data_IF_391796661137
#
_entry.id   IF_391796661137
#
_cell.length_a   1.000
_cell.length_b   1.000
_cell.length_c   1.000
_cell.angle_alpha   90.00
_cell.angle_beta   90.00
_cell.angle_gamma   90.00
#
_symmetry.space_group_name_H-M   'P 1'
#
loop_
_entity.id
_entity.type
_entity.pdbx_description
1 polymer ?
#
# COMPACT_ATOMS: atom_id res chain seq x y z
N UNK A 1 9.11 2.47 24.76
CA UNK A 1 8.40 1.67 24.09
C UNK A 1 7.14 2.43 23.72
N UNK A 2 7.17 3.07 22.23
CA UNK A 2 5.45 3.54 22.26
C UNK A 2 4.45 2.95 21.75
N UNK A 3 3.35 3.56 21.68
CA UNK A 3 1.99 2.66 21.60
C UNK A 3 1.15 3.75 21.21
N UNK A 4 0.32 3.35 19.81
CA UNK A 4 -0.46 4.21 19.45
C UNK A 4 -1.70 3.47 18.88
N UNK A 5 -2.79 3.91 18.46
CA UNK A 5 -4.09 2.91 17.61
C UNK A 5 -4.68 4.04 16.73
N UNK A 6 -5.02 3.42 15.52
CA UNK A 6 -5.98 4.08 14.84
C UNK A 6 -7.24 3.64 14.12
N UNK A 7 -8.53 4.28 14.09
CA UNK A 7 -9.71 3.91 13.63
C UNK A 7 -9.17 2.47 12.12
N UNK A 8 -10.07 2.03 11.91
CA UNK A 8 -10.09 1.07 10.88
C UNK A 8 -10.76 0.34 10.68
N UNK A 9 -11.27 0.34 9.07
CA UNK A 9 -12.65 -0.31 8.81
C UNK A 9 -12.21 -1.76 8.31
N UNK A 10 -12.36 -3.26 8.58
CA UNK A 10 -12.04 -4.16 8.30
C UNK A 10 -12.71 -4.70 7.25
N UNK A 11 -13.72 -3.92 6.51
CA UNK A 11 -14.68 -4.49 4.98
C UNK A 11 -13.62 -3.54 3.95
N UNK A 12 -12.72 -2.09 4.68
CA UNK A 12 -11.76 -1.86 3.88
C UNK A 12 -10.66 -2.69 3.11
N UNK A 13 -10.42 -2.89 2.22
CA UNK A 13 -9.23 -4.43 2.13
C UNK A 13 -7.96 -3.16 2.34
N UNK A 14 -7.75 -2.13 1.42
CA UNK A 14 -7.14 -1.35 1.34
C UNK A 14 -6.28 -0.61 2.94
N UNK A 15 -7.50 -0.84 3.84
CA UNK A 15 -7.07 -0.24 4.95
C UNK A 15 -6.49 -0.96 5.84
N UNK A 16 -7.01 -2.28 5.74
CA UNK A 16 -6.34 -3.71 6.09
C UNK A 16 -5.09 -3.91 5.81
N UNK A 17 -4.45 -3.72 4.69
CA UNK A 17 -3.26 -3.83 4.06
C UNK A 17 -2.12 -2.87 4.51
N UNK A 18 -3.17 -1.57 5.01
CA UNK A 18 -2.22 -0.27 4.70
C UNK A 18 -1.61 -0.27 6.68
N UNK A 19 -2.40 -1.06 7.40
CA UNK A 19 -2.27 -1.22 8.27
C UNK A 19 -0.87 -2.08 8.38
N UNK A 20 -0.34 -3.16 7.54
CA UNK A 20 0.25 -4.12 7.58
C UNK A 20 1.35 -3.02 7.06
N UNK A 21 1.20 -2.19 6.05
CA UNK A 21 2.21 -1.36 5.85
C UNK A 21 2.93 -0.36 6.92
N UNK A 22 1.90 0.13 7.91
CA UNK A 22 2.16 1.09 8.52
C UNK A 22 3.41 0.25 9.63
N UNK A 23 3.13 -1.08 10.01
CA UNK A 23 3.79 -2.16 10.87
C UNK A 23 5.22 -2.85 10.13
N UNK A 24 5.13 -2.66 9.12
CA UNK A 24 6.38 -2.74 8.26
C UNK A 24 7.36 -1.64 8.42
N UNK A 25 6.57 -0.70 8.14
CA UNK A 25 7.32 0.79 7.97
C UNK A 25 7.89 1.22 9.23
N UNK A 26 7.17 1.32 10.53
CA UNK A 26 7.42 1.71 11.68
C UNK A 26 8.67 -0.02 12.27
N UNK A 27 8.46 -0.84 11.75
CA UNK A 27 9.70 -1.78 11.99
C UNK A 27 11.07 -1.25 11.26
N UNK A 28 11.29 -0.64 10.17
CA UNK A 28 11.91 -0.02 9.47
C UNK A 28 12.80 0.80 10.06
N UNK A 29 11.73 1.77 10.69
CA UNK A 29 12.47 3.20 11.08
C UNK A 29 12.39 3.04 12.43
N UNK A 30 11.34 1.99 13.17
CA UNK A 30 11.42 2.41 14.99
C UNK A 30 12.08 1.12 15.65
N UNK A 31 12.64 -0.09 14.59
CA UNK A 31 12.89 -1.42 15.25
C UNK A 31 11.58 -1.97 16.10
N UNK A 32 12.05 -3.44 15.71
CA UNK A 32 11.16 -4.22 16.66
C UNK A 32 9.51 -4.04 16.86
N UNK A 33 8.73 -3.54 16.04
CA UNK A 33 7.51 -3.29 15.80
C UNK A 33 6.76 -4.37 15.93
N UNK A 34 5.29 -4.01 16.49
CA UNK A 34 4.80 -4.73 16.50
C UNK A 34 3.18 -4.33 16.49
N UNK A 35 2.00 -5.16 16.03
CA UNK A 35 1.24 -4.09 15.44
C UNK A 35 -0.51 -5.86 15.69
N UNK A 36 -1.37 -5.07 15.56
CA UNK A 36 -2.68 -6.07 16.13
C UNK A 36 -4.29 -5.24 15.84
N UNK A 37 -5.12 -6.08 15.05
CA UNK A 37 -6.28 -5.27 15.42
C UNK A 37 -6.99 -5.71 16.47
N UNK A 38 -7.51 -4.18 17.10
CA UNK A 38 -8.69 -4.81 18.10
C UNK A 38 -10.26 -4.59 17.85
N UNK A 39 -10.83 -5.57 17.93
CA UNK A 39 -12.13 -5.58 17.43
C UNK A 39 -12.74 -5.89 18.83
N UNK A 40 -12.64 -5.91 19.77
CA UNK A 40 -13.38 -5.98 21.18
C UNK A 40 -14.30 -5.38 21.07
N UNK A 41 -14.51 -3.71 20.24
CA UNK A 41 -15.59 -3.36 20.50
C UNK A 41 -15.66 -3.08 18.92
N UNK A 42 -16.98 -3.39 18.48
CA UNK A 42 -17.27 -3.70 17.14
C UNK A 42 -17.81 -2.25 16.35
N UNK A 43 -17.71 -1.20 17.13
CA UNK A 43 -18.51 0.24 17.04
C UNK A 43 -17.30 0.91 16.96
N UNK A 44 -15.94 0.71 17.25
CA UNK A 44 -14.52 1.26 17.59
C UNK A 44 -13.42 0.33 17.18
N UNK A 45 -13.87 -0.14 16.27
CA UNK A 45 -12.17 -1.17 15.74
C UNK A 45 -10.91 -0.28 15.13
N UNK A 46 -9.66 -0.89 15.99
CA UNK A 46 -8.94 0.04 15.86
C UNK A 46 -7.89 -1.24 15.01
N UNK A 47 -6.73 -0.51 14.90
CA UNK A 47 -5.28 -1.21 14.87
C UNK A 47 -3.99 -0.43 15.79
N UNK A 48 -3.64 -1.46 16.52
CA UNK A 48 -2.79 -1.68 17.46
C UNK A 48 -1.54 -1.42 17.02
N UNK A 49 -0.80 -0.34 17.13
CA UNK A 49 1.12 -0.21 16.81
C UNK A 49 1.67 0.02 17.76
N UNK A 50 2.91 -0.74 17.94
CA UNK A 50 3.68 -0.55 19.12
C UNK A 50 5.47 -0.95 18.71
N UNK A 51 6.23 0.28 18.61
CA UNK A 51 7.73 0.16 18.69
C UNK A 51 8.80 0.19 19.70
N UNK A 52 10.09 -0.15 19.55
CA UNK A 52 11.05 0.40 20.37
C UNK A 52 11.15 2.12 20.62
N UNK A 53 10.78 2.50 19.69
CA UNK A 53 10.85 4.61 20.15
C UNK A 53 10.04 4.75 20.93
N UNK A 54 9.80 6.05 20.98
CA UNK A 54 9.19 6.79 22.26
C UNK A 54 8.25 7.44 21.49
N UNK A 55 8.40 8.15 20.14
CA UNK A 55 7.58 9.05 19.45
C UNK A 55 6.21 8.08 19.09
N UNK A 56 4.97 8.81 18.51
CA UNK A 56 3.94 8.16 18.16
C UNK A 56 4.46 7.38 16.74
N UNK A 57 4.06 5.84 16.31
CA UNK A 57 4.69 5.63 15.20
C UNK A 57 3.70 5.66 13.84
N UNK A 58 2.90 5.88 14.08
CA UNK A 58 1.95 6.73 12.45
C UNK A 58 2.49 8.09 12.29
N UNK A 59 3.15 9.04 13.38
CA UNK A 59 3.33 9.88 13.14
C UNK A 59 4.71 9.84 12.48
N UNK A 60 5.39 9.05 13.06
CA UNK A 60 6.87 9.08 12.28
C UNK A 60 7.09 8.09 11.00
N UNK A 61 5.76 7.53 10.83
CA UNK A 61 5.86 7.16 9.12
C UNK A 61 5.34 7.86 8.53
N UNK A 62 4.28 8.45 8.87
CA UNK A 62 3.97 9.96 7.79
C UNK A 62 4.58 10.71 7.97
N UNK A 63 5.48 11.14 8.46
CA UNK A 63 6.65 12.01 8.69
C UNK A 63 7.58 12.07 7.50
N UNK A 64 8.15 10.65 7.53
CA UNK A 64 9.59 9.71 6.81
C UNK A 64 8.29 10.15 5.23
N UNK A 65 7.13 9.50 4.92
CA UNK A 65 6.48 9.57 4.00
C UNK A 65 6.21 10.96 3.08
N UNK A 66 6.16 11.81 4.23
CA UNK A 66 5.81 12.94 3.60
C UNK A 66 7.31 13.57 3.37
N UNK A 67 7.85 13.54 3.66
CA UNK A 67 9.79 14.09 3.25
C UNK A 67 11.05 13.22 2.78
N UNK A 68 9.99 11.77 2.46
CA UNK A 68 11.22 10.97 1.14
C UNK A 68 11.34 11.55 0.07
N UNK A 69 12.26 11.25 -0.31
CA UNK A 69 12.23 11.44 -2.05
C UNK A 69 11.59 9.73 -2.63
N UNK A 70 11.00 9.88 -3.71
CA UNK A 70 10.74 9.17 -4.79
C UNK A 70 11.24 8.88 -5.66
N UNK A 71 12.27 7.40 -6.30
CA UNK A 71 12.84 7.41 -7.65
C UNK A 71 12.44 5.94 -8.21
N UNK A 72 12.58 6.09 -9.53
CA UNK A 72 12.04 4.44 -10.11
C UNK A 72 13.58 3.55 -9.98
N UNK A 73 13.25 2.53 -9.82
CA UNK A 73 14.45 1.03 -9.76
C UNK A 73 14.90 1.20 -11.03
N UNK A 74 15.65 0.25 -11.79
CA UNK A 74 16.20 0.24 -12.49
C UNK A 74 17.23 -0.65 -12.69
N UNK A 75 17.39 -1.45 -13.13
CA UNK A 75 18.51 -2.61 -13.63
C UNK A 75 19.59 -2.41 -13.99
N UNK A 76 20.77 -2.30 -13.53
CA UNK A 76 22.35 -1.57 -13.74
C UNK A 76 22.46 -1.61 -15.47
N UNK A 77 22.03 -2.65 -15.92
CA UNK A 77 22.57 -3.37 -17.69
C UNK A 77 21.52 -2.89 -18.34
N UNK A 78 19.99 -1.78 -17.75
CA UNK A 78 19.33 -1.37 -18.89
C UNK A 78 19.68 -0.65 -19.90
N UNK A 79 20.55 0.08 -19.36
CA UNK A 79 21.36 1.48 -19.88
C UNK A 79 21.87 1.15 -21.60
N UNK A 80 21.10 1.88 -22.52
CA UNK A 80 21.61 1.65 -23.88
C UNK A 80 21.96 2.93 -23.67
N UNK A 81 23.56 3.37 -25.27
CA UNK A 81 24.31 4.53 -25.00
C UNK A 81 23.29 5.75 -25.59
N UNK A 82 21.99 5.41 -26.24
CA UNK A 82 21.24 6.49 -26.92
C UNK A 82 20.61 7.12 -25.63
N UNK A 83 20.17 6.06 -24.76
CA UNK A 83 19.24 6.40 -23.45
C UNK A 83 20.19 7.38 -22.23
N UNK A 84 21.22 7.45 -22.88
CA UNK A 84 22.35 8.00 -21.65
C UNK A 84 22.44 9.54 -22.68
N UNK A 85 22.57 9.54 -23.53
CA UNK A 85 22.50 10.71 -23.84
C UNK A 85 21.52 11.87 -24.28
N UNK A 86 20.31 11.68 -23.99
CA UNK A 86 19.12 11.89 -24.43
C UNK A 86 18.86 12.16 -22.70
N UNK A 87 19.30 12.07 -21.51
CA UNK A 87 19.26 12.33 -20.30
C UNK A 87 18.24 11.62 -19.32
N UNK A 88 17.06 11.14 -20.29
CA UNK A 88 16.08 10.42 -19.93
C UNK A 88 16.02 9.61 -18.62
N UNK A 89 17.58 9.19 -18.25
CA UNK A 89 17.53 8.34 -17.36
C UNK A 89 18.25 8.95 -16.33
N UNK A 90 18.75 10.35 -16.54
CA UNK A 90 19.68 11.23 -15.20
C UNK A 90 18.30 11.45 -13.92
N UNK A 91 18.60 10.39 -13.15
CA UNK A 91 17.90 11.02 -11.78
C UNK A 91 17.53 9.23 -11.32
N UNK A 92 17.55 8.23 -12.29
CA UNK A 92 16.88 6.71 -12.30
C UNK A 92 18.34 6.62 -11.02
N UNK A 93 17.78 5.30 -9.54
CA UNK A 93 18.46 4.49 -8.99
C UNK A 93 18.49 3.07 -9.75
N UNK A 94 20.17 2.72 -9.96
CA UNK A 94 20.40 1.77 -10.72
C UNK A 94 20.76 0.45 -9.38
N UNK A 95 20.15 -0.23 -9.73
CA UNK A 95 20.36 -1.45 -9.00
C UNK A 95 20.94 -2.95 -9.66
N UNK A 96 22.44 -3.57 -8.79
CA UNK A 96 23.19 -4.75 -9.28
C UNK A 96 21.82 -5.49 -8.92
N UNK A 97 21.02 -5.68 -8.39
CA UNK A 97 19.94 -6.46 -7.61
C UNK A 97 18.89 -6.59 -8.19
N UNK A 98 18.56 -6.62 -8.94
CA UNK A 98 17.10 -6.07 -9.40
C UNK A 98 15.82 -7.13 -9.19
N UNK A 99 14.89 -7.00 -9.22
CA UNK A 99 13.86 -8.01 -8.27
C UNK A 99 13.13 -8.88 -9.38
N UNK A 100 13.11 -8.44 -10.71
CA UNK A 100 12.28 -9.07 -12.39
C UNK A 100 13.21 -9.14 -13.30
N UNK A 101 12.66 -9.84 -14.42
CA UNK A 101 13.31 -9.80 -15.48
C UNK A 101 12.56 -8.65 -15.85
N UNK A 102 13.20 -7.19 -16.20
CA UNK A 102 13.08 -6.02 -16.84
C UNK A 102 11.42 -6.05 -17.48
N UNK A 103 10.76 -5.00 -17.07
CA UNK A 103 9.11 -4.92 -17.14
C UNK A 103 9.61 -4.40 -18.95
N UNK A 104 8.59 -4.58 -20.20
CA UNK A 104 8.56 -4.17 -20.91
C UNK A 104 8.29 -2.43 -21.19
N UNK A 105 7.52 -2.01 -20.05
CA UNK A 105 7.68 -0.24 -19.67
C UNK A 105 7.87 -0.17 -18.76
N UNK A 106 8.83 1.51 -18.58
CA UNK A 106 8.82 2.01 -17.76
C UNK A 106 7.75 2.29 -16.49
N UNK A 107 6.65 2.40 -17.13
CA UNK A 107 5.28 2.60 -15.97
C UNK A 107 5.24 1.51 -15.06
N UNK A 108 6.15 0.66 -15.18
CA UNK A 108 5.91 -0.85 -14.30
C UNK A 108 7.11 -1.22 -13.41
N UNK A 109 7.98 -0.05 -13.15
CA UNK A 109 9.72 -0.21 -12.50
C UNK A 109 9.04 -0.24 -10.97
N UNK A 110 9.66 -0.80 -10.26
CA UNK A 110 9.43 -0.31 -8.98
C UNK A 110 9.89 1.30 -8.17
N UNK A 111 9.10 1.69 -7.18
CA UNK A 111 9.59 3.06 -6.84
C UNK A 111 10.31 2.64 -5.50
N UNK A 112 11.76 3.30 -5.37
CA UNK A 112 12.37 3.22 -4.25
C UNK A 112 11.81 4.57 -3.55
N UNK A 113 11.44 4.47 -2.24
CA UNK A 113 11.25 5.56 -1.17
C UNK A 113 12.94 5.43 -0.37
N UNK A 114 12.96 7.04 -0.10
CA UNK A 114 14.36 7.57 0.54
C UNK A 114 14.09 8.59 1.61
N UNK A 115 14.45 7.79 2.69
CA UNK A 115 14.26 9.12 3.77
C UNK A 115 15.40 9.92 3.95
N UNK A 116 15.48 11.07 4.94
CA UNK A 116 16.71 11.61 5.46
C UNK A 116 17.62 11.14 5.98
N UNK A 117 17.51 9.80 6.96
CA UNK A 117 18.37 8.93 7.63
C UNK A 117 18.76 7.87 6.41
N UNK A 118 18.74 8.06 5.07
CA UNK A 118 19.46 6.80 4.10
C UNK A 118 18.67 5.87 4.23
N UNK A 119 17.92 5.52 5.33
CA UNK A 119 17.22 4.53 5.57
C UNK A 119 15.95 4.66 4.01
N UNK A 120 16.12 3.78 3.33
CA UNK A 120 15.19 2.77 1.74
C UNK A 120 14.39 1.80 2.15
N UNK A 121 13.22 2.30 1.32
CA UNK A 121 12.22 0.60 1.25
C UNK A 121 12.46 1.06 -0.38
N UNK A 122 12.33 -0.42 -1.55
CA UNK A 122 11.38 -0.54 -2.84
C UNK A 122 9.73 -1.48 -2.60
N UNK A 123 9.45 -0.32 -3.65
CA UNK A 123 7.89 -0.77 -3.48
C UNK A 123 8.06 -1.59 -4.52
N UNK A 124 8.19 -2.81 -5.18
CA UNK A 124 8.32 -3.50 -6.24
C UNK A 124 7.37 -4.97 -6.41
N UNK A 125 6.20 -5.14 -5.39
CA UNK A 125 5.36 -6.67 -5.41
C UNK A 125 4.98 -6.79 -6.93
N UNK A 126 4.98 -6.21 -7.44
CA UNK A 126 4.19 -6.00 -8.84
C UNK A 126 5.41 -6.73 -9.66
N UNK A 127 6.79 -6.40 -9.67
CA UNK A 127 8.15 -6.42 -10.01
C UNK A 127 8.88 -7.57 -9.24
N UNK A 128 8.69 -8.45 -8.21
CA UNK A 128 9.43 -8.93 -7.60
C UNK A 128 9.78 -10.16 -8.30
N UNK A 129 9.61 -10.59 -9.36
CA UNK A 129 10.59 -11.97 -10.29
C UNK A 129 9.70 -12.95 -9.27
N UNK A 130 8.73 -12.97 -8.46
CA UNK A 130 8.78 -14.29 -7.45
C UNK A 130 7.51 -15.14 -8.09
N UNK A 131 6.91 -16.14 -8.16
CA UNK A 131 6.40 -17.21 -8.53
C UNK A 131 5.04 -16.77 -7.53
N UNK A 132 4.74 -15.58 -6.09
CA UNK A 132 3.33 -15.10 -5.91
C UNK A 132 3.02 -14.29 -6.62
N UNK A 133 1.47 -14.10 -6.44
CA UNK A 133 1.09 -12.91 -7.24
C UNK A 133 0.85 -11.90 -6.97
N UNK A 134 1.52 -10.88 -8.34
CA UNK A 134 1.88 -9.53 -8.65
C UNK A 134 0.94 -8.47 -7.94
N UNK A 135 -0.23 -8.93 -7.68
CA UNK A 135 -1.50 -8.04 -6.90
C UNK A 135 -1.38 -6.92 -7.71
N UNK A 136 -1.10 -6.39 -8.94
CA UNK A 136 -0.83 -5.23 -9.30
C UNK A 136 -1.85 -5.12 -9.79
N UNK A 137 -2.81 -3.56 -9.58
CA UNK A 137 -3.90 -3.20 -9.70
C UNK A 137 -4.40 -2.20 -11.09
N UNK A 138 -2.98 -1.38 -10.89
CA UNK A 138 -2.66 -0.59 -12.64
C UNK A 138 -2.46 -1.08 -13.44
N UNK A 139 -2.96 -0.04 -14.46
CA UNK A 139 -2.27 -0.85 -15.90
C UNK A 139 -2.44 0.56 -16.83
N UNK A 140 -1.90 0.19 -17.91
CA UNK A 140 -1.91 1.39 -19.17
C UNK A 140 -0.70 2.19 -18.96
N UNK A 141 -1.02 3.64 -19.67
CA UNK A 141 0.16 4.45 -19.48
C UNK A 141 0.39 5.20 -17.83
N UNK A 142 -0.07 4.59 -16.86
CA UNK A 142 0.68 5.38 -15.65
C UNK A 142 1.77 4.86 -15.13
N UNK A 143 2.44 5.37 -14.53
CA UNK A 143 3.60 4.59 -13.84
C UNK A 143 3.58 4.59 -12.53
N UNK A 144 3.91 3.39 -11.58
CA UNK A 144 4.14 3.56 -10.20
C UNK A 144 4.71 4.47 -10.00
N UNK A 145 5.78 4.94 -10.14
CA UNK A 145 6.26 6.52 -9.91
C UNK A 145 5.17 7.85 -9.95
N UNK A 146 4.70 7.50 -10.94
CA UNK A 146 4.03 8.74 -11.02
C UNK A 146 2.81 8.87 -10.42
N UNK A 147 1.86 7.40 -9.67
CA UNK A 147 1.11 7.60 -9.19
C UNK A 147 1.67 7.71 -7.45
N UNK A 148 2.51 6.99 -7.61
CA UNK A 148 3.32 7.17 -5.84
C UNK A 148 3.96 8.93 -5.62
N UNK A 149 4.49 9.07 -6.29
CA UNK A 149 4.85 10.69 -6.21
C UNK A 149 2.80 11.65 -6.02
N UNK A 150 2.32 11.60 -7.07
CA UNK A 150 0.88 11.92 -6.06
C UNK A 150 0.77 11.89 -4.98
N UNK A 151 0.42 10.72 -4.75
CA UNK A 151 0.42 10.20 -3.23
C UNK A 151 1.21 10.80 -2.16
N UNK A 152 2.46 11.03 -2.70
CA UNK A 152 3.57 11.48 -1.53
C UNK A 152 3.51 13.36 -1.49
N UNK A 153 2.75 13.54 -3.00
CA UNK A 153 2.58 15.29 -2.69
C UNK A 153 1.19 15.50 -1.66
N UNK A 154 0.00 14.84 -2.08
CA UNK A 154 -0.79 14.56 -1.05
C UNK A 154 -0.71 14.68 0.26
N UNK A 155 0.18 13.48 0.94
CA UNK A 155 0.54 13.37 2.40
C UNK A 155 1.04 14.90 2.51
N UNK A 156 2.67 15.12 1.73
CA UNK A 156 2.93 15.78 2.11
C UNK A 156 2.25 17.72 2.45
N UNK A 157 0.86 17.92 1.67
CA UNK A 157 -0.18 19.03 1.94
C UNK A 157 -0.61 18.34 3.11
N UNK A 158 -1.28 17.16 3.25
CA UNK A 158 -2.00 16.98 4.45
C UNK A 158 -1.07 17.18 5.64
N UNK A 159 0.26 16.73 5.70
CA UNK A 159 0.90 16.95 6.52
C UNK A 159 1.41 18.58 7.00
N UNK A 160 1.08 19.32 5.94
CA UNK A 160 1.23 20.74 6.68
C UNK A 160 0.00 21.07 7.28
N UNK A 161 -0.90 21.05 6.59
CA UNK A 161 -2.26 21.55 6.67
C UNK A 161 -3.23 20.79 8.15
N UNK A 162 -3.32 19.43 7.46
CA UNK A 162 -4.05 18.48 9.01
C UNK A 162 -3.12 17.69 9.53
N UNK A 163 -1.91 17.77 9.75
CA UNK A 163 -0.87 16.70 11.18
C UNK A 163 -1.65 15.80 11.82
N UNK A 164 -2.61 16.64 13.09
CA UNK A 164 -3.20 16.25 14.21
C UNK A 164 -4.15 15.16 13.51
N UNK A 165 -5.04 15.21 12.71
CA UNK A 165 -6.20 13.86 11.84
C UNK A 165 -5.47 13.44 11.24
N UNK A 166 -4.67 13.33 10.27
CA UNK A 166 -3.68 12.96 9.35
C UNK A 166 -3.11 11.65 10.16
N UNK A 167 -2.45 11.98 11.84
CA UNK A 167 -2.08 11.18 12.79
C UNK A 167 -3.01 10.29 13.68
N UNK A 168 -4.09 10.51 13.96
CA UNK A 168 -5.30 10.03 14.63
C UNK A 168 -6.37 9.05 13.85
N UNK A 169 -6.21 9.81 12.63
CA UNK A 169 -7.35 9.08 11.87
C UNK A 169 -6.78 9.32 10.15
N UNK A 170 -5.82 8.32 9.90
CA UNK A 170 -5.02 8.86 8.29
C UNK A 170 -5.85 7.89 7.64
N UNK A 171 -6.74 7.16 7.36
CA UNK A 171 -7.69 6.48 6.70
C UNK A 171 -9.07 7.35 6.51
N UNK A 172 -9.48 8.41 7.11
CA UNK A 172 -10.42 8.80 6.28
C UNK A 172 -10.24 9.93 5.76
N UNK A 173 -9.04 10.40 5.96
CA UNK A 173 -9.04 11.65 4.72
C UNK A 173 -8.90 11.20 3.30
N UNK A 174 -9.43 11.31 2.43
CA UNK A 174 -9.77 11.09 0.95
C UNK A 174 -9.27 12.62 0.34
N UNK A 175 -8.64 12.44 -0.56
CA UNK A 175 -8.38 13.53 -1.50
C UNK A 175 -8.44 13.35 -3.03
N UNK A 176 -8.58 14.30 -4.02
CA UNK A 176 -8.86 14.34 -5.13
C UNK A 176 -7.22 14.24 -6.08
N UNK A 177 -6.82 13.02 -6.38
CA UNK A 177 -5.99 13.08 -7.00
C UNK A 177 -5.93 11.93 -8.78
N UNK A 178 -5.03 12.81 -9.43
CA UNK A 178 -4.76 12.32 -10.88
C UNK A 178 -4.55 10.77 -11.28
N UNK A 179 -4.43 9.76 -10.29
CA UNK A 179 -3.94 8.53 -9.92
C UNK A 179 -3.76 8.03 -8.88
N UNK A 180 -3.98 6.43 -8.72
CA UNK A 180 -4.52 5.49 -7.74
C UNK A 180 -4.15 4.44 -7.88
N UNK A 181 -3.57 3.62 -7.26
CA UNK A 181 -2.87 2.16 -7.29
C UNK A 181 -4.18 1.47 -6.76
N UNK A 182 -5.50 1.99 -6.97
CA UNK A 182 -6.86 1.44 -6.38
C UNK A 182 -6.74 0.07 -5.82
N UNK A 183 -6.19 0.24 -4.35
CA UNK A 183 -6.34 -0.09 -3.11
C UNK A 183 -7.71 0.27 -2.14
N UNK A 184 -8.21 1.87 -2.30
CA UNK A 184 -9.08 2.09 -1.53
C UNK A 184 -10.11 1.74 -2.16
N UNK A 185 -11.16 1.44 -1.45
CA UNK A 185 -12.64 0.64 -2.00
C UNK A 185 -13.23 2.37 -2.28
N UNK A 186 -13.13 3.12 -1.95
CA UNK A 186 -13.50 4.51 -1.71
C UNK A 186 -13.67 5.21 -3.10
N UNK A 187 -12.43 4.86 -3.74
CA UNK A 187 -12.09 5.70 -5.26
C UNK A 187 -12.58 4.89 -6.38
N UNK A 188 -13.32 3.29 -5.97
CA UNK A 188 -13.41 2.32 -7.16
C UNK A 188 -15.27 2.99 -7.45
N UNK A 189 -14.82 3.68 -9.09
CA UNK A 189 -16.29 4.55 -8.64
C UNK A 189 -17.09 3.61 -9.25
N UNK A 190 -18.30 3.66 -8.95
CA UNK A 190 -19.69 3.06 -8.64
C UNK A 190 -20.05 2.98 -10.25
N UNK A 191 -20.24 1.33 -10.42
CA UNK A 191 -21.01 0.97 -11.47
C UNK A 191 -22.28 1.68 -12.42
N UNK A 192 -22.57 2.48 -12.02
CA UNK A 192 -23.13 3.60 -12.88
C UNK A 192 -23.29 3.88 -14.09
N UNK A 193 -22.04 3.81 -14.56
CA UNK A 193 -21.57 4.39 -15.58
C UNK A 193 -20.04 3.57 -16.75
N UNK A 194 -20.42 2.41 -16.43
CA UNK A 194 -20.11 1.24 -17.26
C UNK A 194 -20.21 1.44 -18.94
N UNK A 195 -19.53 2.70 -19.58
CA UNK A 195 -18.95 2.83 -20.72
C UNK A 195 -18.11 3.52 -21.24
N UNK A 196 -17.27 4.33 -19.83
CA UNK A 196 -16.30 5.74 -20.47
C UNK A 196 -15.05 5.22 -19.77
N UNK A 197 -13.94 5.54 -20.92
CA UNK A 197 -12.40 5.40 -20.22
C UNK A 197 -12.26 7.32 -19.62
N UNK A 198 -12.06 6.75 -18.48
CA UNK A 198 -11.62 8.58 -17.95
C UNK A 198 -10.72 9.08 -18.45
N UNK A 199 -9.28 8.48 -18.92
CA UNK A 199 -8.19 9.12 -19.39
C UNK A 199 -8.42 10.37 -20.10
N UNK A 200 -9.31 10.87 -20.66
CA UNK A 200 -9.67 11.88 -22.25
C UNK A 200 -10.43 12.94 -21.41
N UNK A 201 -10.92 12.87 -20.16
CA UNK A 201 -11.45 13.98 -19.72
C UNK A 201 -11.13 14.88 -17.89
N UNK A 202 -9.52 14.13 -17.50
CA UNK A 202 -8.98 14.86 -16.32
C UNK A 202 -10.00 14.56 -14.91
N UNK A 203 -11.04 13.71 -15.00
CA UNK A 203 -11.74 12.79 -13.83
C UNK A 203 -11.02 12.46 -12.52
N UNK A 204 -10.99 13.33 -11.49
CA UNK A 204 -9.70 12.81 -10.36
C UNK A 204 -10.61 11.99 -9.72
N UNK A 205 -9.79 10.77 -8.88
CA UNK A 205 -10.14 9.98 -8.30
C UNK A 205 -10.10 9.98 -6.81
N UNK A 206 -11.26 9.85 -5.71
CA UNK A 206 -11.47 10.16 -4.35
C UNK A 206 -10.85 8.75 -3.51
N UNK A 207 -9.63 9.28 -3.35
CA UNK A 207 -9.25 7.97 -2.33
C UNK A 207 -8.52 8.33 -1.21
N UNK A 208 -8.16 7.37 -0.46
CA UNK A 208 -7.15 8.09 0.79
C UNK A 208 -5.42 7.80 -0.20
N UNK A 209 -4.86 9.19 0.31
CA UNK A 209 -2.99 8.32 -0.35
C UNK A 209 -2.53 7.86 1.21
N UNK A 210 -3.09 7.94 1.82
CA UNK A 210 -2.80 7.28 2.91
C UNK A 210 -2.50 5.61 2.63
N UNK A 211 -3.85 5.22 2.61
CA UNK A 211 -4.50 3.76 2.34
C UNK A 211 -3.51 3.21 0.87
N UNK A 212 -4.08 4.28 -0.44
CA UNK A 212 -2.84 3.30 -1.02
C UNK A 212 -1.35 3.07 -1.17
N UNK A 213 -0.92 3.85 -0.58
CA UNK A 213 0.58 3.87 -0.61
C UNK A 213 1.37 2.51 0.40
N UNK A 214 0.40 3.19 1.64
CA UNK A 214 0.79 1.75 3.00
C UNK A 214 0.06 0.92 2.37
N UNK A 215 -1.20 0.21 1.75
CA UNK A 215 -1.35 -0.90 0.75
C UNK A 215 0.06 -1.48 -0.13
N UNK A 216 0.56 -0.61 -0.74
CA UNK A 216 1.60 -0.94 -1.61
C UNK A 216 2.51 -1.45 -0.97
N UNK A 217 2.89 -0.17 0.41
CA UNK A 217 4.15 -1.23 1.03
C UNK A 217 3.84 -2.60 1.76
N UNK A 218 2.55 -2.70 2.63
CA UNK A 218 2.04 -3.87 3.44
C UNK A 218 2.24 -4.79 2.23
N UNK A 219 1.78 -4.88 1.28
CA UNK A 219 2.06 -5.86 0.17
C UNK A 219 3.56 -6.42 -0.41
N UNK A 220 4.24 -5.77 -0.01
CA UNK A 220 5.85 -5.82 -0.75
C UNK A 220 6.36 -7.60 -0.33
N UNK A 221 5.83 -7.51 1.21
CA UNK A 221 6.25 -8.79 1.57
C UNK A 221 4.95 -9.78 2.40
N UNK A 222 4.01 -9.74 1.87
CA UNK A 222 2.64 -10.47 2.06
C UNK A 222 2.31 -10.07 0.76
N UNK A 223 1.37 -11.47 0.31
CA UNK A 223 -0.13 -11.19 -0.44
C UNK A 223 -1.60 -11.83 -0.34
N UNK A 224 -2.65 -11.00 -0.17
CA UNK A 224 -3.99 -11.69 -0.03
C UNK A 224 -3.84 -13.09 -1.18
N UNK A 225 -4.76 -14.23 -0.33
CA UNK A 225 -5.12 -15.26 -1.19
C UNK A 225 -6.24 -15.00 -1.84
N UNK A 226 -5.76 -14.98 -3.44
CA UNK A 226 -6.40 -14.83 -4.58
C UNK A 226 -7.10 -16.55 -4.87
N UNK A 227 -8.19 -16.78 -4.40
CA UNK A 227 -8.72 -18.47 -4.15
C UNK A 227 -9.51 -18.61 -5.22
N UNK A 228 -10.27 -17.87 -6.11
CA UNK A 228 -10.79 -17.50 -7.50
C UNK A 228 -10.32 -16.56 -8.38
N UNK A 229 -10.60 -16.56 -9.60
CA UNK A 229 -10.10 -15.23 -10.47
C UNK A 229 -10.94 -14.13 -9.80
N UNK A 230 -10.16 -13.04 -9.35
CA UNK A 230 -10.62 -11.87 -9.04
C UNK A 230 -11.29 -12.19 -7.54
N UNK A 231 -11.28 -13.27 -7.21
CA UNK A 231 -12.17 -13.46 -5.37
C UNK A 231 -10.78 -13.40 -4.33
N UNK A 232 -10.81 -12.30 -3.70
CA UNK A 232 -9.52 -12.46 -3.11
C UNK A 232 -10.02 -12.37 -1.23
N UNK A 233 -8.93 -13.51 -0.55
CA UNK A 233 -9.68 -13.68 1.00
C UNK A 233 -8.19 -12.99 1.63
N UNK A 234 -8.32 -12.31 2.71
CA UNK A 234 -7.46 -12.13 3.57
C UNK A 234 -8.49 -11.95 5.37
N UNK A 235 -7.05 -12.04 6.31
CA UNK A 235 -7.66 -12.26 7.83
C UNK A 235 -7.00 -11.01 8.49
N UNK A 236 -7.75 -10.12 9.60
CA UNK A 236 -7.52 -9.68 10.29
C UNK A 236 -7.12 -10.29 11.28
N UNK A 237 -5.71 -10.17 12.23
CA UNK A 237 -5.80 -10.57 13.39
C UNK A 237 -5.70 -9.91 14.63
N UNK A 238 -5.94 -10.88 16.01
CA UNK A 238 -6.26 -10.32 17.21
C UNK A 238 -5.68 -10.36 17.90
N UNK A 239 -4.29 -10.22 17.92
CA UNK A 239 -2.98 -10.19 18.54
C UNK A 239 -1.82 -9.53 18.31
N UNK A 240 -1.03 -8.32 18.79
CA UNK A 240 0.09 -7.96 18.11
C UNK A 240 1.22 -8.91 18.04
N UNK A 241 1.65 -8.59 16.77
CA UNK A 241 2.29 -9.34 15.95
C UNK A 241 3.76 -9.03 15.67
N UNK A 242 4.96 -9.21 15.46
CA UNK A 242 5.65 -9.00 14.17
C UNK A 242 5.93 -8.99 13.03
N UNK A 243 6.32 -7.95 12.50
CA UNK A 243 6.13 -8.05 10.75
C UNK A 243 5.73 -9.37 10.54
N UNK A 244 6.59 -10.61 10.70
CA UNK A 244 7.16 -11.93 10.22
C UNK A 244 5.81 -12.68 10.38
N UNK A 245 4.92 -12.34 11.88
CA UNK A 245 3.92 -13.10 12.03
C UNK A 245 2.57 -12.55 11.25
N UNK A 246 2.61 -11.19 11.57
CA UNK A 246 1.26 -10.24 11.00
C UNK A 246 1.47 -11.00 9.11
N UNK A 247 2.48 -11.08 8.56
CA UNK A 247 2.34 -11.30 7.33
C UNK A 247 1.80 -12.88 6.88
N UNK A 248 2.23 -13.67 7.62
CA UNK A 248 1.37 -14.68 7.37
C UNK A 248 0.12 -15.15 8.34
N UNK A 249 -0.25 -14.04 9.06
CA UNK A 249 -0.78 -13.60 9.56
C UNK A 249 -2.79 -13.24 8.57
N UNK A 250 -2.16 -12.38 7.88
CA UNK A 250 -2.69 -11.91 6.74
C UNK A 250 -3.85 -12.79 5.93
N UNK A 251 -2.71 -13.90 5.40
CA UNK A 251 -3.82 -15.43 4.83
C UNK A 251 -4.08 -16.16 5.63
N UNK A 252 -4.39 -16.05 7.32
CA UNK A 252 -5.30 -17.11 8.03
C UNK A 252 -3.98 -18.03 8.35
N UNK A 253 -3.26 -17.53 8.07
CA UNK A 253 -1.90 -18.90 8.53
C UNK A 253 -1.31 -19.18 9.69
N UNK A 254 -2.18 -18.31 10.69
CA UNK A 254 -1.86 -18.50 11.97
C UNK A 254 -2.67 -19.21 13.10
N UNK A 255 -2.94 -20.60 13.12
CA UNK A 255 -3.66 -21.76 13.79
C UNK A 255 -3.93 -20.61 15.57
N UNK A 256 -2.90 -20.29 16.14
CA UNK A 256 -2.87 -19.93 17.61
C UNK A 256 -3.65 -18.43 18.04
N UNK A 257 -3.69 -17.50 16.62
CA UNK A 257 -4.25 -16.06 17.07
C UNK A 257 -5.93 -16.36 16.65
N UNK A 258 -6.42 -15.43 16.89
CA UNK A 258 -7.84 -15.01 16.83
C UNK A 258 -7.56 -14.35 15.59
N UNK A 259 -8.99 -14.55 14.60
CA UNK A 259 -8.98 -13.84 13.47
C UNK A 259 -10.41 -14.03 12.89
N UNK A 260 -10.62 -12.61 12.13
CA UNK A 260 -11.37 -12.57 11.54
C UNK A 260 -11.56 -12.51 9.73
N UNK A 261 -12.33 -13.73 9.17
CA UNK A 261 -11.81 -13.35 8.09
C UNK A 261 -12.92 -12.79 6.65
N UNK A 262 -11.79 -11.97 5.95
CA UNK A 262 -13.00 -11.51 4.90
C UNK A 262 -12.35 -11.62 3.14
N UNK A 263 -13.49 -11.74 2.37
CA UNK A 263 -13.28 -11.87 1.12
C UNK A 263 -13.78 -10.97 0.24
N UNK A 264 -13.23 -10.34 -0.96
CA UNK A 264 -13.62 -9.35 -1.67
C UNK A 264 -13.18 -9.64 -3.03
N UNK A 265 -13.68 -8.85 -3.91
CA UNK A 265 -13.93 -9.11 -5.42
C UNK A 265 -13.21 -7.93 -6.31
N UNK A 266 -12.31 -8.36 -6.88
CA UNK A 266 -11.45 -7.28 -8.21
C UNK A 266 -12.41 -7.33 -9.15
N UNK A 267 -12.56 -5.95 -9.50
CA UNK A 267 -13.80 -5.39 -10.65
C UNK A 267 -12.66 -5.19 -11.63
N UNK A 268 -13.34 -4.55 -12.86
CA UNK A 268 -12.22 -4.09 -13.84
C UNK A 268 -13.07 -2.77 -13.33
N UNK A 269 -11.99 -1.95 -14.22
CA UNK A 269 -12.82 0.05 -14.72
C UNK A 269 -11.39 0.12 -15.60
N UNK A 270 -12.19 -0.16 -17.12
CA UNK A 270 -11.05 -0.02 -18.04
C UNK A 270 -10.24 -1.36 -17.83
N UNK A 271 -8.97 -0.94 -17.97
CA UNK A 271 -7.82 -2.17 -17.67
C UNK A 271 -7.04 -2.41 -16.24
N UNK A 272 -7.92 -1.08 -15.39
CA UNK A 272 -7.53 -1.65 -14.02
C UNK A 272 -8.30 -2.51 -13.38
N UNK A 273 -7.50 -3.08 -12.41
CA UNK A 273 -8.14 -3.79 -11.12
C UNK A 273 -8.56 -3.04 -10.33
N UNK A 274 -9.71 -2.54 -9.55
CA UNK A 274 -10.13 -2.11 -8.47
C UNK A 274 -10.46 -2.90 -7.37
N UNK A 275 -10.19 -2.36 -6.25
CA UNK A 275 -11.13 -3.75 -4.92
C UNK A 275 -12.54 -3.25 -4.67
N UNK A 276 -13.35 -4.03 -3.92
CA UNK A 276 -14.03 -3.94 -3.50
C UNK A 276 -13.94 -3.75 -2.26
N UNK A 277 -15.41 -3.22 -1.41
CA UNK A 277 -15.72 -3.44 0.32
C UNK A 277 -15.82 -5.12 0.04
N UNK A 278 -15.49 -5.58 1.47
CA UNK A 278 -15.47 -7.40 1.48
C UNK A 278 -16.47 -7.30 2.04
N UNK A 279 -16.74 -8.56 2.62
CA UNK A 279 -17.54 -9.33 3.46
C UNK A 279 -17.25 -10.05 4.37
N UNK A 280 -17.50 -9.93 5.43
CA UNK A 280 -16.54 -11.13 6.01
C UNK A 280 -17.52 -12.91 6.06
N UNK A 281 -16.42 -13.55 6.19
CA UNK A 281 -16.72 -14.84 6.21
C UNK A 281 -17.03 -15.59 7.21
N UNK A 282 -18.51 -15.93 7.48
CA UNK A 282 -19.24 -16.63 8.41
C UNK A 282 -18.40 -18.18 8.75
N UNK A 283 -18.10 -18.23 9.25
CA UNK A 283 -17.05 -19.64 9.75
C UNK A 283 -18.88 -20.60 10.03
N UNK A 284 -19.26 -20.78 8.86
CA UNK A 284 -19.74 -22.25 9.49
C UNK A 284 -19.10 -23.53 10.00
N UNK A 285 -18.83 -23.44 11.44
CA UNK A 285 -18.22 -24.28 12.00
C UNK A 285 -19.09 -26.01 12.00
#
# INVERSE_FOLDING_TARGET
MAESSIPVDLFNPGQVFACLGFLEAADMLCGNAEGGFDWSNESDVKFCLRTAGNENPFKEVLAFLAEAKFEPETPENRCSEEERLEQKLCGWTKSKVFPSVLPDKDSALPVRIIGKNKKQIVLGHWADGSSRNKFKLYAGNRSALGIATVMQESILELWKSKREKLTTQPFDITTSMSGSFNFDPRGAWTTIDAGYSPNRQGHRVEASPVVEILAAWGLENARPDEFEVRKVRYAAWGLVLPPILARVALIGGVAVVPMKRFRFKLYMSGKNKIVTFAEQEVDYG
#
